data_IF_621255641348
#
_entry.id   IF_621255641348
#
_cell.length_a   1.000
_cell.length_b   1.000
_cell.length_c   1.000
_cell.angle_alpha   90.00
_cell.angle_beta   90.00
_cell.angle_gamma   90.00
#
_symmetry.space_group_name_H-M   'P 1'
#
loop_
_entity.id
_entity.type
_entity.pdbx_description
1 polymer ?
#
# COMPACT_ATOMS: atom_id res chain seq x y z
N UNK A 1 4.72 -30.93 18.17
CA UNK A 1 4.81 -29.86 19.16
C UNK A 1 6.11 -28.86 19.08
N UNK A 2 5.70 -27.95 18.22
CA UNK A 2 6.91 -27.03 18.17
C UNK A 2 6.38 -25.72 18.11
N UNK A 3 6.54 -25.41 19.74
CA UNK A 3 6.14 -23.64 19.75
C UNK A 3 7.04 -23.03 19.28
N UNK A 4 6.81 -22.22 18.37
CA UNK A 4 7.41 -21.45 17.88
C UNK A 4 7.68 -19.84 18.80
N UNK A 5 8.07 -20.04 19.51
CA UNK A 5 8.98 -19.35 20.66
C UNK A 5 9.02 -17.66 19.51
N UNK A 6 8.40 -17.09 19.45
CA UNK A 6 8.61 -15.89 19.34
C UNK A 6 9.16 -15.32 20.30
N UNK A 7 10.29 -15.05 20.29
CA UNK A 7 11.06 -13.89 21.16
C UNK A 7 10.68 -12.70 21.21
N UNK A 8 9.84 -12.18 21.37
CA UNK A 8 9.27 -10.57 21.69
C UNK A 8 10.21 -10.21 22.86
N UNK A 9 11.49 -9.88 21.91
CA UNK A 9 12.05 -8.44 21.91
C UNK A 9 11.36 -7.70 22.17
N UNK A 10 11.64 -6.34 23.83
CA UNK A 10 10.69 -5.48 23.45
C UNK A 10 10.93 -4.62 22.62
N UNK A 11 10.18 -4.30 21.22
CA UNK A 11 10.48 -3.45 19.86
C UNK A 11 10.32 -2.18 19.97
N UNK A 12 10.69 -1.20 20.35
CA UNK A 12 10.63 -0.03 20.21
C UNK A 12 10.53 0.72 19.08
N UNK A 13 9.18 1.51 19.03
CA UNK A 13 8.98 2.10 18.12
C UNK A 13 9.87 3.69 17.98
N UNK A 14 10.90 3.35 17.23
CA UNK A 14 11.80 4.64 17.26
C UNK A 14 11.37 5.50 16.52
N UNK A 15 10.86 5.56 14.98
CA UNK A 15 10.48 7.22 14.67
C UNK A 15 9.42 6.04 14.01
N UNK A 16 8.65 6.47 12.93
CA UNK A 16 7.44 6.35 11.65
C UNK A 16 7.90 6.94 10.44
N UNK A 17 8.16 5.95 10.00
CA UNK A 17 8.57 6.64 8.42
C UNK A 17 7.85 7.50 7.70
N UNK A 18 6.28 7.25 7.90
CA UNK A 18 5.48 7.80 7.01
C UNK A 18 5.75 9.20 7.46
N UNK A 19 5.32 9.74 9.01
CA UNK A 19 5.40 10.93 9.38
C UNK A 19 6.73 11.96 9.04
N UNK A 20 7.73 10.46 9.01
CA UNK A 20 9.00 11.64 9.00
C UNK A 20 9.26 12.11 7.54
N UNK A 21 8.59 11.08 6.61
CA UNK A 21 8.45 12.07 4.86
C UNK A 21 7.02 12.68 5.04
N UNK A 22 6.10 12.39 5.40
CA UNK A 22 4.95 13.88 5.78
C UNK A 22 6.01 15.28 6.26
N UNK A 23 6.91 15.02 7.05
CA UNK A 23 7.11 16.14 7.17
C UNK A 23 8.28 16.82 6.25
N UNK A 24 8.68 15.85 5.70
CA UNK A 24 9.75 16.25 4.83
C UNK A 24 8.77 16.82 3.06
N UNK A 25 8.11 15.98 2.63
CA UNK A 25 7.87 16.47 1.59
C UNK A 25 6.45 16.88 1.57
N UNK A 26 5.83 17.07 2.67
CA UNK A 26 4.09 17.60 2.92
C UNK A 26 3.37 17.08 2.59
N UNK A 27 3.42 15.46 2.22
CA UNK A 27 2.17 14.59 1.77
C UNK A 27 2.44 13.15 2.21
N UNK A 28 1.45 12.58 2.17
CA UNK A 28 1.62 11.03 3.00
C UNK A 28 2.52 10.02 1.73
N UNK A 29 3.12 9.50 2.13
CA UNK A 29 3.81 7.95 1.32
C UNK A 29 2.91 6.94 0.58
N UNK A 30 3.12 6.63 -0.16
CA UNK A 30 2.09 5.68 -1.13
C UNK A 30 3.11 4.50 -0.83
N UNK A 31 3.23 3.69 -0.11
CA UNK A 31 3.65 2.36 0.15
C UNK A 31 3.75 1.51 -0.82
N UNK A 32 2.72 1.43 -1.35
CA UNK A 32 2.35 0.06 -2.32
C UNK A 32 1.30 0.58 -3.28
N UNK A 33 1.46 -0.25 -4.57
CA UNK A 33 0.67 0.06 -6.25
C UNK A 33 0.24 -1.16 -6.40
N UNK A 34 -1.21 -0.45 -7.24
CA UNK A 34 -1.25 -1.79 -8.25
C UNK A 34 -0.89 -1.04 -9.58
N UNK A 35 -0.32 -2.65 -9.90
CA UNK A 35 0.21 -2.19 -11.19
C UNK A 35 -0.42 -2.82 -12.37
N UNK A 36 -0.65 -2.40 -13.76
CA UNK A 36 -1.48 -2.82 -14.82
C UNK A 36 -0.93 -3.16 -16.19
N UNK A 37 -0.64 -3.86 -17.05
CA UNK A 37 0.19 -4.02 -18.53
C UNK A 37 -0.40 -3.16 -19.24
N UNK A 38 0.09 -2.01 -19.44
CA UNK A 38 -0.25 -1.07 -20.80
C UNK A 38 -1.18 -1.70 -21.95
N UNK A 39 -1.02 -2.88 -22.22
CA UNK A 39 -2.07 -3.51 -23.23
C UNK A 39 -3.31 -3.72 -22.24
N UNK A 40 -3.61 -4.12 -21.52
CA UNK A 40 -4.62 -4.09 -20.94
C UNK A 40 -5.40 -3.60 -20.56
N UNK A 41 -4.48 -1.99 -20.22
CA UNK A 41 -5.33 -0.57 -19.75
C UNK A 41 -5.63 -0.20 -20.97
N UNK A 42 -5.09 -0.81 -22.10
CA UNK A 42 -5.65 0.05 -23.43
C UNK A 42 -6.65 -0.89 -23.79
N UNK A 43 -6.65 -1.91 -23.73
CA UNK A 43 -7.80 -2.87 -24.65
C UNK A 43 -8.94 -3.21 -23.25
N UNK A 44 -8.89 -2.90 -22.44
CA UNK A 44 -10.21 -2.80 -21.79
C UNK A 44 -9.75 -2.50 -20.25
N UNK A 45 -10.02 -1.28 -20.42
CA UNK A 45 -10.03 0.04 -19.66
C UNK A 45 -10.96 0.15 -18.59
N UNK A 46 -12.44 -0.33 -18.73
CA UNK A 46 -13.41 -0.55 -18.02
C UNK A 46 -13.38 -1.53 -17.05
N UNK A 47 -12.09 -2.65 -17.32
CA UNK A 47 -12.09 -4.21 -16.49
C UNK A 47 -11.21 -3.33 -15.16
N UNK A 48 -10.02 -2.32 -15.67
CA UNK A 48 -8.86 -1.54 -14.73
C UNK A 48 -9.83 -1.20 -13.87
N UNK A 49 -10.69 0.18 -13.76
CA UNK A 49 -12.04 0.73 -13.35
C UNK A 49 -12.70 0.32 -12.41
N UNK A 50 -13.36 -1.26 -13.08
CA UNK A 50 -13.82 -2.16 -12.55
C UNK A 50 -13.44 -2.55 -11.02
N UNK A 51 -12.32 -3.17 -11.41
CA UNK A 51 -10.99 -3.85 -10.04
C UNK A 51 -10.57 -2.96 -9.14
N UNK A 52 -10.14 -1.18 -9.81
CA UNK A 52 -9.97 -0.41 -9.00
C UNK A 52 -11.01 -0.09 -8.21
N UNK A 53 -11.84 0.15 -8.59
CA UNK A 53 -13.43 0.25 -7.56
C UNK A 53 -13.60 -0.83 -6.94
N UNK A 54 -13.76 -1.81 -7.23
CA UNK A 54 -13.96 -2.73 -6.34
C UNK A 54 -12.38 -3.01 -5.01
N UNK A 55 -11.28 -2.48 -5.00
CA UNK A 55 -10.29 -2.26 -3.86
C UNK A 55 -10.79 -0.97 -3.18
N UNK A 56 -10.91 0.04 -3.84
CA UNK A 56 -11.20 1.17 -3.32
C UNK A 56 -12.57 0.73 -2.09
N UNK A 57 -13.93 0.04 -2.51
CA UNK A 57 -15.03 -0.16 -1.74
C UNK A 57 -14.39 -1.21 -0.36
N UNK A 58 -13.38 -2.35 -0.59
CA UNK A 58 -13.15 -3.43 -0.23
C UNK A 58 -12.29 -2.75 1.13
N UNK A 59 -11.23 -1.65 0.43
CA UNK A 59 -10.51 -0.96 1.85
C UNK A 59 -11.12 0.16 2.49
N UNK A 60 -11.93 0.56 2.03
CA UNK A 60 -13.07 1.82 2.91
C UNK A 60 -13.67 0.26 4.00
N UNK A 61 -14.63 -0.79 3.13
CA UNK A 61 -15.22 -1.91 4.17
C UNK A 61 -14.44 -2.09 5.40
N UNK A 62 -12.67 -2.49 4.84
CA UNK A 62 -12.22 -2.93 5.91
C UNK A 62 -12.16 -1.94 7.44
N UNK A 63 -11.80 -1.14 7.17
CA UNK A 63 -11.67 -0.08 8.01
C UNK A 63 -12.89 0.19 9.04
N UNK A 64 -14.08 0.12 8.08
CA UNK A 64 -15.42 0.42 8.78
C UNK A 64 -16.16 -0.61 9.48
N UNK A 65 -15.59 -1.88 9.00
CA UNK A 65 -15.54 -3.44 9.78
C UNK A 65 -14.62 -4.43 10.27
N UNK A 66 -14.08 -4.06 11.19
CA UNK A 66 -12.36 -4.54 11.74
C UNK A 66 -12.56 -5.95 12.38
N UNK A 67 -13.88 -5.86 12.79
CA UNK A 67 -14.13 -7.37 13.43
C UNK A 67 -14.54 -8.43 11.87
N UNK A 68 -15.30 -8.11 11.36
CA UNK A 68 -15.59 -8.46 9.73
C UNK A 68 -14.24 -9.03 9.00
N UNK A 69 -13.66 -8.14 8.94
CA UNK A 69 -12.44 -8.19 8.54
C UNK A 69 -11.43 -9.19 8.89
N UNK A 70 -11.60 -9.02 10.30
CA UNK A 70 -10.42 -9.93 10.77
C UNK A 70 -10.82 -11.47 10.92
N UNK A 71 -12.15 -11.40 11.28
CA UNK A 71 -12.51 -12.82 10.40
C UNK A 71 -12.75 -13.11 9.60
N UNK A 72 -12.45 -12.47 8.09
CA UNK A 72 -12.13 -13.01 7.23
C UNK A 72 -10.65 -13.33 6.39
N UNK A 73 -9.99 -12.53 7.13
CA UNK A 73 -8.12 -12.33 7.35
C UNK A 73 -8.11 -13.79 7.41
N UNK A 74 -9.01 -14.38 8.72
CA UNK A 74 -8.36 -15.71 9.39
C UNK A 74 -9.10 -16.58 8.69
N UNK A 75 -10.03 -16.70 8.38
CA UNK A 75 -10.54 -17.10 7.04
C UNK A 75 -9.80 -17.89 6.04
N UNK A 76 -9.24 -16.69 5.00
CA UNK A 76 -8.53 -16.52 4.18
C UNK A 76 -7.34 -16.65 4.50
N UNK A 77 -6.92 -17.54 5.75
CA UNK A 77 -5.24 -17.40 6.04
C UNK A 77 -4.56 -16.52 5.74
N UNK A 78 -4.82 -15.17 5.59
CA UNK A 78 -4.11 -13.76 5.60
C UNK A 78 -3.22 -13.69 6.90
N UNK A 79 -3.77 -13.77 7.72
CA UNK A 79 -3.12 -13.85 9.46
C UNK A 79 -4.34 -14.45 10.04
N UNK A 80 -3.30 -15.74 11.10
CA UNK A 80 -3.49 -16.95 11.47
C UNK A 80 -4.22 -16.53 12.91
N UNK A 81 -3.88 -15.57 13.22
CA UNK A 81 -5.03 -14.64 14.66
C UNK A 81 -5.62 -13.84 14.60
N UNK A 82 -7.02 -13.90 14.90
CA UNK A 82 -8.29 -12.66 15.12
C UNK A 82 -7.45 -11.65 15.75
N UNK A 83 -6.90 -11.48 16.43
CA UNK A 83 -7.24 -10.45 18.19
C UNK A 83 -5.36 -9.82 17.14
N UNK A 84 -4.58 -10.80 16.86
CA UNK A 84 -3.27 -10.28 15.89
C UNK A 84 -4.08 -9.16 14.38
N UNK A 85 -4.91 -9.76 13.66
CA UNK A 85 -5.65 -9.29 12.84
C UNK A 85 -6.60 -7.64 13.32
N UNK A 86 -7.29 -7.51 14.31
CA UNK A 86 -7.78 -6.61 14.90
C UNK A 86 -6.77 -5.37 14.88
N UNK A 87 -5.66 -5.49 15.91
CA UNK A 87 -4.86 -4.73 16.18
C UNK A 87 -4.02 -4.14 14.98
N UNK A 88 -3.78 -5.22 13.60
CA UNK A 88 -3.40 -4.46 12.34
C UNK A 88 -3.69 -4.05 11.49
N UNK A 89 -5.05 -4.24 11.23
CA UNK A 89 -6.32 -3.31 10.63
C UNK A 89 -5.71 -1.55 10.77
N UNK A 90 -5.96 -1.04 11.85
CA UNK A 90 -6.01 0.48 12.33
C UNK A 90 -4.55 0.99 11.80
N UNK A 91 -3.69 -0.16 12.13
CA UNK A 91 -1.66 0.26 11.99
C UNK A 91 -1.50 0.27 10.34
N UNK A 92 -2.26 -0.34 9.63
CA UNK A 92 -2.14 -1.08 8.31
C UNK A 92 -2.12 0.49 7.29
N UNK A 93 -2.99 1.61 7.51
CA UNK A 93 -2.98 3.04 7.45
C UNK A 93 -3.96 2.53 5.69
N UNK A 94 -4.74 1.64 5.53
CA UNK A 94 -5.50 1.14 4.29
C UNK A 94 -6.30 2.19 3.42
N UNK A 95 -5.31 2.87 2.72
CA UNK A 95 -6.47 3.64 1.78
C UNK A 95 -5.90 3.44 0.59
N UNK A 96 -7.28 3.49 -0.28
CA UNK A 96 -7.14 3.35 -2.08
C UNK A 96 -7.16 4.82 -2.11
N UNK A 97 -6.04 4.96 -3.03
CA UNK A 97 -6.31 6.76 -3.87
C UNK A 97 -5.62 6.45 -5.51
N UNK A 98 -6.42 6.71 -6.36
CA UNK A 98 -5.95 6.81 -7.60
C UNK A 98 -5.04 7.58 -7.99
N UNK A 99 -4.19 6.53 -8.88
CA UNK A 99 -2.54 7.54 -9.37
C UNK A 99 -2.38 8.56 -9.42
N UNK A 100 -3.47 8.94 -10.63
CA UNK A 100 -3.92 10.44 -11.04
C UNK A 100 -4.12 11.63 -9.90
N UNK A 101 -4.79 11.10 -9.40
CA UNK A 101 -4.74 12.22 -8.09
C UNK A 101 -3.82 12.78 -7.37
N UNK A 102 -2.43 11.48 -7.53
CA UNK A 102 -1.83 12.13 -6.90
C UNK A 102 0.11 11.54 -7.55
N UNK A 103 -0.18 12.20 -9.01
CA UNK A 103 1.12 12.62 -9.74
C UNK A 103 1.81 12.93 -9.12
N UNK A 104 1.89 14.00 -8.48
CA UNK A 104 2.83 15.29 -8.26
C UNK A 104 3.65 13.83 -7.22
N UNK A 105 2.46 13.51 -6.04
CA UNK A 105 3.46 12.29 -4.79
C UNK A 105 4.10 11.33 -5.49
N UNK A 106 3.77 11.09 -6.49
CA UNK A 106 4.58 9.44 -7.09
C UNK A 106 5.67 10.30 -7.79
N UNK A 107 5.79 11.46 -8.41
CA UNK A 107 7.17 11.79 -8.99
C UNK A 107 7.85 11.96 -8.19
N UNK A 108 7.64 12.78 -6.98
CA UNK A 108 8.68 13.27 -5.72
C UNK A 108 9.24 11.99 -5.25
N UNK A 109 8.73 10.86 -5.23
CA UNK A 109 8.82 9.61 -4.29
C UNK A 109 10.19 8.98 -5.08
N UNK A 110 9.63 8.69 -6.53
CA UNK A 110 10.71 7.92 -7.80
C UNK A 110 11.87 8.89 -7.76
N UNK A 111 11.73 10.59 -7.39
CA UNK A 111 12.31 11.32 -7.81
C UNK A 111 13.40 11.13 -6.51
N UNK A 112 13.16 10.91 -5.58
CA UNK A 112 14.06 10.67 -3.93
C UNK A 112 14.72 9.38 -4.53
N UNK A 113 14.48 8.46 -5.26
CA UNK A 113 15.13 7.20 -5.07
C UNK A 113 16.43 7.35 -6.76
N UNK A 114 15.61 7.88 -7.55
CA UNK A 114 16.63 7.97 -8.62
C UNK A 114 17.62 9.03 -8.26
N UNK A 115 17.71 10.06 -7.23
CA UNK A 115 18.56 10.70 -6.94
C UNK A 115 19.73 10.13 -5.85
N UNK A 116 19.13 8.90 -5.41
CA UNK A 116 20.09 8.11 -4.41
C UNK A 116 20.81 6.98 -5.63
N UNK A 117 19.87 6.64 -6.02
CA UNK A 117 20.26 5.92 -7.46
C UNK A 117 19.60 5.62 -8.87
N UNK A 118 19.81 5.84 -9.86
CA UNK A 118 18.90 5.56 -10.92
C UNK A 118 18.79 4.42 -11.48
N UNK A 119 19.55 3.86 -10.63
CA UNK A 119 18.95 1.98 -11.29
C UNK A 119 18.19 1.57 -10.28
N UNK A 120 17.78 2.25 -9.59
CA UNK A 120 16.50 1.84 -8.70
C UNK A 120 14.92 2.19 -9.52
N UNK A 121 14.94 2.86 -10.19
CA UNK A 121 13.76 3.60 -10.66
C UNK A 121 13.94 2.96 -12.73
N UNK A 122 14.57 2.35 -13.01
CA UNK A 122 15.43 1.96 -14.11
C UNK A 122 15.93 2.26 -14.95
N UNK A 123 16.89 3.66 -14.30
CA UNK A 123 17.89 4.26 -15.21
C UNK A 123 17.41 5.91 -15.45
N UNK A 124 15.88 5.74 -15.29
CA UNK A 124 14.95 7.22 -15.87
C UNK A 124 13.86 7.72 -14.87
N UNK A 125 13.29 8.31 -14.38
CA UNK A 125 12.08 8.77 -14.31
C UNK A 125 10.93 8.57 -15.22
N UNK A 126 10.14 7.89 -15.00
CA UNK A 126 8.99 7.32 -15.56
C UNK A 126 7.93 8.56 -15.95
N UNK A 127 7.63 8.41 -18.03
CA UNK A 127 6.69 9.51 -18.31
C UNK A 127 5.33 9.67 -17.81
N UNK A 128 4.30 10.70 -18.47
CA UNK A 128 3.21 10.55 -18.01
C UNK A 128 2.27 9.51 -18.19
N UNK A 129 2.71 8.24 -18.94
CA UNK A 129 1.97 7.27 -19.58
C UNK A 129 2.29 6.31 -18.99
N UNK A 130 2.84 6.45 -17.58
CA UNK A 130 3.46 5.42 -16.62
C UNK A 130 2.15 5.47 -15.26
N UNK A 131 1.66 6.07 -14.92
CA UNK A 131 0.37 6.32 -14.30
C UNK A 131 -0.73 7.03 -15.05
N UNK A 132 -1.53 5.50 -14.47
CA UNK A 132 -2.85 5.45 -15.04
C UNK A 132 -4.08 6.47 -14.50
#
# INVERSE_FOLDING_TARGET
MTGVQTCALPIWLIFDFNDEWSKKQGSPIAFTAFMVRKDLAKSNSALVDEIANGYEKSSVWVNQNPDSAADLMVKYEVLSNREIALQAIPRSNLKFVRAREIKGQIKDYLNVFYQMNPDIVGGKIPDEEFIY
#
